data_IF_010289144902
#
_entry.id   IF_010289144902
#
_cell.length_a   1.000
_cell.length_b   1.000
_cell.length_c   1.000
_cell.angle_alpha   90.00
_cell.angle_beta   90.00
_cell.angle_gamma   90.00
#
_symmetry.space_group_name_H-M   'P 1'
#
loop_
_entity.id
_entity.type
_entity.pdbx_description
1 polymer ?
#
# COMPACT_ATOMS: atom_id res chain seq x y z
N UNK A 1 -26.62 0.08 17.36
CA UNK A 1 -27.46 -0.60 18.70
C UNK A 1 -26.05 0.07 19.37
N UNK A 2 -26.20 0.82 20.48
CA UNK A 2 -25.72 1.23 21.73
C UNK A 2 -25.92 0.44 22.78
N UNK A 3 -24.13 -0.28 23.02
CA UNK A 3 -24.79 -1.16 24.07
C UNK A 3 -24.97 -0.55 25.72
N UNK A 4 -25.29 -1.31 26.54
CA UNK A 4 -26.35 -0.66 27.39
C UNK A 4 -25.22 -0.23 29.13
N UNK A 5 -25.56 1.01 29.03
CA UNK A 5 -24.47 1.98 30.00
C UNK A 5 -23.69 1.05 30.88
N UNK A 6 -23.84 -0.10 31.59
CA UNK A 6 -23.64 -1.12 33.08
C UNK A 6 -22.43 -1.81 31.86
N UNK A 7 -23.15 -2.27 30.91
CA UNK A 7 -21.87 -3.14 29.61
C UNK A 7 -20.31 -1.97 29.20
N UNK A 8 -20.72 -0.84 29.13
CA UNK A 8 -19.93 0.04 28.96
C UNK A 8 -19.11 0.44 29.82
N UNK A 9 -19.07 0.41 31.42
CA UNK A 9 -18.88 0.88 32.50
C UNK A 9 -17.68 -0.02 32.79
N UNK A 10 -18.38 -1.28 32.44
CA UNK A 10 -17.41 -2.79 32.88
C UNK A 10 -16.29 -3.06 31.35
N UNK A 11 -16.56 -2.28 30.78
CA UNK A 11 -15.62 -2.36 29.55
C UNK A 11 -14.52 -1.45 29.91
N UNK A 12 -14.75 -0.33 30.21
CA UNK A 12 -13.64 0.48 31.04
C UNK A 12 -13.22 0.20 31.99
N UNK A 13 -13.50 -0.08 33.16
CA UNK A 13 -12.72 -1.02 34.06
C UNK A 13 -11.94 -1.70 33.50
N UNK A 14 -12.45 -3.12 32.37
CA UNK A 14 -11.48 -3.75 31.58
C UNK A 14 -9.93 -3.24 30.86
N UNK A 15 -10.44 -2.47 30.43
CA UNK A 15 -9.59 -1.08 29.93
C UNK A 15 -8.36 -0.54 30.92
N UNK A 16 -8.90 0.05 32.08
CA UNK A 16 -8.06 0.36 32.68
C UNK A 16 -6.80 -0.55 34.10
N UNK A 17 -7.23 -1.94 33.54
CA UNK A 17 -6.61 -2.78 34.26
C UNK A 17 -5.16 -3.09 33.03
N UNK A 18 -4.81 -2.74 32.60
CA UNK A 18 -3.97 -2.54 31.67
C UNK A 18 -2.86 -1.68 32.00
N UNK A 19 -3.17 -0.47 32.68
CA UNK A 19 -2.38 0.81 33.28
C UNK A 19 -1.56 0.04 34.12
N UNK A 20 -0.09 0.20 33.75
CA UNK A 20 1.08 0.26 34.65
C UNK A 20 1.54 -1.57 34.27
N UNK A 21 0.87 -2.24 33.19
CA UNK A 21 1.36 -3.47 32.67
C UNK A 21 2.37 -3.15 31.15
N UNK A 22 3.15 -3.86 31.31
CA UNK A 22 4.50 -4.03 30.53
C UNK A 22 3.59 -4.09 28.83
N UNK A 23 4.04 -3.55 28.04
CA UNK A 23 3.75 -3.58 26.38
C UNK A 23 5.06 -3.78 25.75
N UNK A 24 6.00 -3.98 26.10
CA UNK A 24 7.58 -4.73 25.92
C UNK A 24 8.75 -4.89 27.20
N UNK A 25 9.53 -6.16 27.08
CA UNK A 25 10.12 -5.96 28.60
C UNK A 25 11.62 -6.77 27.56
N UNK A 26 12.45 -5.89 28.42
CA UNK A 26 13.94 -6.22 27.98
C UNK A 26 14.20 -6.36 26.54
N UNK A 27 13.34 -5.63 25.69
CA UNK A 27 13.31 -5.41 24.49
C UNK A 27 14.74 -5.14 23.91
N UNK A 28 15.31 -5.65 22.93
CA UNK A 28 16.42 -4.99 22.50
C UNK A 28 16.39 -4.52 21.26
N UNK A 29 17.49 -3.46 20.59
CA UNK A 29 17.01 -3.11 19.62
C UNK A 29 17.79 -4.42 18.51
N UNK A 30 17.29 -3.76 17.24
CA UNK A 30 17.71 -5.00 16.77
C UNK A 30 19.07 -4.72 16.09
N UNK A 31 19.50 -3.91 15.71
CA UNK A 31 21.16 -3.53 15.54
C UNK A 31 21.57 -2.17 16.66
N UNK A 32 22.97 -2.48 17.05
CA UNK A 32 23.54 -1.36 17.65
C UNK A 32 23.31 -0.32 16.94
N UNK A 33 23.10 1.02 17.80
CA UNK A 33 23.26 2.27 17.15
C UNK A 33 24.30 2.36 15.97
N UNK A 34 24.07 2.51 14.80
CA UNK A 34 25.24 2.64 13.31
C UNK A 34 25.46 4.42 12.34
N UNK A 35 26.51 4.01 11.94
CA UNK A 35 26.47 5.04 10.80
C UNK A 35 25.68 4.90 9.82
N UNK A 36 25.55 4.24 9.17
CA UNK A 36 24.73 3.54 8.14
C UNK A 36 23.15 4.06 8.21
N UNK A 37 22.66 3.78 9.09
CA UNK A 37 20.69 4.20 9.35
C UNK A 37 20.87 5.60 9.87
N UNK A 38 22.29 6.09 10.56
CA UNK A 38 22.29 7.27 10.64
C UNK A 38 22.51 8.37 9.50
N UNK A 39 23.58 7.98 8.50
CA UNK A 39 23.35 8.53 7.22
C UNK A 39 21.88 8.85 6.50
N UNK A 40 21.25 7.12 5.87
CA UNK A 40 20.74 7.22 5.86
C UNK A 40 19.14 8.28 6.09
N UNK A 41 18.80 8.22 7.15
CA UNK A 41 18.19 9.13 8.31
C UNK A 41 18.25 10.49 7.95
N UNK A 42 19.49 11.16 8.01
CA UNK A 42 20.00 12.63 7.56
C UNK A 42 19.85 12.79 6.45
N UNK A 43 20.03 11.74 5.46
CA UNK A 43 19.58 12.21 3.94
C UNK A 43 18.56 12.29 3.59
N UNK A 44 17.33 11.57 3.99
CA UNK A 44 16.56 11.32 4.14
C UNK A 44 15.59 12.28 4.39
N UNK A 45 15.96 13.34 5.58
CA UNK A 45 15.44 14.64 6.27
C UNK A 45 16.32 15.76 5.84
N UNK A 46 16.98 15.51 5.37
CA UNK A 46 18.03 16.45 4.80
C UNK A 46 18.93 17.48 5.74
N UNK A 47 19.00 16.38 6.93
CA UNK A 47 19.60 17.17 8.15
C UNK A 47 21.48 16.98 8.00
N UNK A 48 21.68 17.88 7.56
CA UNK A 48 23.06 18.26 7.33
C UNK A 48 24.27 18.32 8.45
N UNK A 49 23.70 18.03 9.62
CA UNK A 49 24.63 18.44 11.10
C UNK A 49 25.72 18.03 10.95
N UNK A 50 27.10 18.65 11.52
CA UNK A 50 27.89 17.97 11.20
C UNK A 50 28.63 16.32 12.47
N UNK A 51 27.76 17.05 13.29
CA UNK A 51 27.73 16.12 14.66
C UNK A 51 27.03 14.87 14.65
N UNK A 52 26.67 14.78 13.52
CA UNK A 52 26.03 13.11 12.89
C UNK A 52 27.14 12.28 11.62
N UNK A 53 28.13 13.36 12.05
CA UNK A 53 29.23 12.36 10.77
C UNK A 53 30.97 12.67 11.45
N UNK A 54 31.63 11.23 11.02
CA UNK A 54 32.74 10.99 11.22
C UNK A 54 32.73 10.34 12.48
N UNK A 55 34.24 9.90 13.19
CA UNK A 55 34.49 8.82 13.78
C UNK A 55 33.95 9.11 15.00
N UNK A 56 33.28 10.54 15.69
CA UNK A 56 32.81 10.92 16.87
C UNK A 56 30.89 11.25 16.68
N UNK A 57 30.91 10.41 15.85
CA UNK A 57 29.27 11.10 15.28
C UNK A 57 28.73 10.48 16.56
N UNK A 58 27.34 11.49 16.73
CA UNK A 58 26.43 11.14 17.81
C UNK A 58 25.17 10.59 16.82
N UNK A 59 24.23 9.88 16.92
CA UNK A 59 23.16 9.82 16.70
C UNK A 59 22.04 10.85 16.84
N UNK A 60 21.34 11.47 15.94
CA UNK A 60 20.46 12.72 15.85
C UNK A 60 19.49 11.92 16.80
N UNK A 61 19.40 12.79 17.80
CA UNK A 61 18.09 12.24 19.46
C UNK A 61 16.93 12.07 18.74
N UNK A 62 16.48 12.92 17.63
CA UNK A 62 15.29 12.42 17.02
C UNK A 62 15.14 10.84 16.32
N UNK A 63 16.17 10.59 16.86
CA UNK A 63 16.33 8.72 15.69
C UNK A 63 15.95 7.55 17.46
N UNK A 64 15.83 8.17 18.57
CA UNK A 64 15.78 7.65 19.83
C UNK A 64 14.85 5.98 19.39
N UNK A 65 13.63 6.80 18.92
CA UNK A 65 12.66 5.67 18.71
C UNK A 65 13.19 4.48 17.73
N UNK A 66 13.58 5.05 16.50
CA UNK A 66 14.38 4.16 15.13
C UNK A 66 14.74 3.21 15.51
N UNK A 67 15.63 3.00 17.05
CA UNK A 67 16.61 1.77 17.01
C UNK A 67 15.54 0.73 17.92
N UNK A 68 14.68 1.10 18.16
CA UNK A 68 13.59 0.25 18.83
C UNK A 68 12.35 -0.11 18.10
N UNK A 69 12.51 0.04 16.87
CA UNK A 69 11.17 -0.24 15.73
C UNK A 69 11.46 -1.44 15.39
N UNK A 70 10.21 -2.35 15.20
CA UNK A 70 10.23 -3.68 14.93
C UNK A 70 10.40 -4.27 13.57
N UNK A 71 10.46 -3.17 12.54
CA UNK A 71 10.77 -2.92 11.02
C UNK A 71 9.90 -3.69 10.75
N UNK A 72 10.12 -4.02 9.41
CA UNK A 72 9.11 -5.14 8.68
C UNK A 72 8.34 -6.46 9.21
N UNK A 73 9.12 -7.33 10.22
CA UNK A 73 9.39 -8.10 10.52
C UNK A 73 8.11 -8.06 12.15
N UNK A 74 8.26 -6.64 12.30
CA UNK A 74 7.53 -6.75 13.44
C UNK A 74 8.01 -6.43 14.78
N UNK A 75 7.45 -6.47 16.45
CA UNK A 75 7.87 -6.06 17.35
C UNK A 75 7.70 -8.10 18.01
N UNK A 76 8.86 -8.79 18.18
CA UNK A 76 8.87 -9.81 18.46
C UNK A 76 8.85 -9.94 20.32
N UNK A 77 9.77 -8.80 20.94
CA UNK A 77 9.49 -8.61 22.27
C UNK A 77 7.96 -7.90 22.75
N UNK A 78 6.83 -7.90 21.44
CA UNK A 78 5.50 -7.40 22.51
C UNK A 78 5.03 -8.47 23.90
N UNK A 79 4.41 -7.69 24.56
CA UNK A 79 3.89 -8.78 25.79
C UNK A 79 2.51 -9.03 25.00
N UNK A 80 2.14 -10.30 25.72
CA UNK A 80 0.55 -10.51 25.49
C UNK A 80 -0.18 -9.54 26.38
N UNK A 81 0.00 -9.08 27.20
CA UNK A 81 -0.71 -7.52 27.92
C UNK A 81 -1.15 -6.64 26.46
N UNK A 82 -0.50 -6.21 25.97
CA UNK A 82 -0.26 -5.62 24.44
C UNK A 82 -1.16 -5.79 23.47
N UNK A 83 -1.02 -7.16 22.77
CA UNK A 83 -2.01 -7.61 22.24
C UNK A 83 -3.12 -8.02 22.66
N UNK A 84 -3.04 -8.57 23.70
CA UNK A 84 -5.09 -8.54 24.49
C UNK A 84 -5.82 -7.20 24.91
N UNK A 85 -4.46 -5.75 25.13
CA UNK A 85 -5.69 -4.46 25.02
C UNK A 85 -5.86 -4.18 23.53
N UNK A 86 -5.14 -4.35 22.25
CA UNK A 86 -5.30 -3.72 20.71
C UNK A 86 -6.50 -5.06 20.72
N UNK A 87 -6.50 -6.39 20.69
CA UNK A 87 -7.67 -6.76 20.37
C UNK A 87 -9.05 -6.91 21.05
N UNK A 88 -8.70 -6.50 22.71
CA UNK A 88 -10.19 -5.64 23.04
C UNK A 88 -10.64 -4.67 22.33
N UNK A 89 -9.72 -3.60 22.32
CA UNK A 89 -10.17 -2.40 21.53
C UNK A 89 -10.51 -2.71 20.09
N UNK A 90 -10.02 -3.72 19.30
CA UNK A 90 -10.42 -4.13 17.75
C UNK A 90 -11.88 -4.68 17.88
N UNK A 91 -12.27 -5.49 18.94
CA UNK A 91 -13.30 -6.53 19.42
C UNK A 91 -14.50 -5.55 19.86
N UNK A 92 -13.95 -4.56 20.26
CA UNK A 92 -15.28 -3.38 20.49
C UNK A 92 -15.67 -2.53 19.71
N UNK A 93 -15.15 -2.70 18.25
CA UNK A 93 -15.14 -2.18 16.52
C UNK A 93 -14.32 -0.87 16.58
N UNK A 94 -13.38 -0.57 17.77
CA UNK A 94 -12.44 0.54 17.49
C UNK A 94 -10.79 -0.50 16.39
N UNK A 95 -11.29 -0.10 15.62
CA UNK A 95 -10.46 -1.08 14.42
C UNK A 95 -8.94 -0.27 14.02
N UNK A 96 -9.77 1.11 13.99
CA UNK A 96 -9.00 2.05 13.18
C UNK A 96 -7.46 2.72 14.17
N UNK A 97 -6.37 3.20 13.69
CA UNK A 97 -5.62 3.58 14.93
C UNK A 97 -4.68 4.87 14.54
N UNK A 98 -3.96 6.12 15.23
CA UNK A 98 -3.78 6.66 14.41
C UNK A 98 -2.90 7.53 15.59
N UNK A 99 -1.65 7.91 15.43
CA UNK A 99 -0.69 8.39 16.34
C UNK A 99 -1.12 10.21 16.65
N UNK A 100 -1.34 10.27 17.73
CA UNK A 100 -1.82 11.49 18.43
C UNK A 100 -0.56 12.62 18.52
N UNK A 101 0.17 12.07 20.00
CA UNK A 101 1.10 12.66 20.45
C UNK A 101 2.39 11.86 20.68
N UNK A 102 3.02 12.59 20.67
CA UNK A 102 4.74 12.31 20.87
C UNK A 102 5.30 13.03 21.67
N UNK A 103 6.24 12.70 22.60
CA UNK A 103 6.95 13.28 23.23
C UNK A 103 8.10 12.27 23.58
N UNK A 104 9.43 13.15 23.40
CA UNK A 104 10.22 12.48 23.53
C UNK A 104 11.25 13.47 24.36
N UNK A 105 12.36 12.54 25.39
CA UNK A 105 13.31 13.25 26.55
C UNK A 105 14.59 12.53 26.05
N UNK A 106 15.30 13.21 25.75
CA UNK A 106 16.85 12.97 25.64
C UNK A 106 17.67 13.18 26.19
N UNK A 107 18.44 12.28 27.37
CA UNK A 107 19.24 12.19 28.65
C UNK A 107 20.63 12.25 27.82
N UNK A 108 21.41 11.08 27.20
CA UNK A 108 22.51 11.54 26.38
C UNK A 108 22.56 11.03 25.16
N UNK A 109 23.20 11.62 24.25
CA UNK A 109 23.26 11.55 22.70
C UNK A 109 23.76 9.73 22.85
N UNK A 110 23.15 8.74 21.95
CA UNK A 110 23.74 7.26 21.32
C UNK A 110 24.93 7.91 20.75
N UNK A 111 25.74 6.76 20.62
CA UNK A 111 26.81 6.68 19.36
C UNK A 111 26.85 5.51 18.44
N UNK A 112 27.34 5.67 17.60
CA UNK A 112 27.92 4.19 16.87
C UNK A 112 28.29 3.56 17.89
N UNK A 113 27.70 1.79 17.88
CA UNK A 113 28.08 1.26 18.59
C UNK A 113 27.92 0.80 19.97
N UNK A 114 26.87 1.47 20.59
CA UNK A 114 26.14 1.38 21.32
C UNK A 114 24.85 0.85 21.16
N UNK A 115 24.68 -0.17 21.88
CA UNK A 115 23.79 -1.45 22.07
C UNK A 115 22.47 -0.83 23.17
N UNK A 116 21.12 -1.03 22.83
CA UNK A 116 20.21 -0.55 23.66
C UNK A 116 19.31 -1.71 23.91
N UNK A 117 18.74 -1.44 25.18
CA UNK A 117 17.68 -1.92 25.94
C UNK A 117 16.31 -1.36 25.80
N UNK A 118 15.01 -1.59 25.92
CA UNK A 118 14.02 -0.75 26.53
C UNK A 118 12.80 -1.70 26.64
N UNK A 119 12.36 -1.09 27.49
CA UNK A 119 10.99 -1.63 27.91
C UNK A 119 9.76 -0.33 27.88
N UNK A 120 8.52 -0.60 27.79
CA UNK A 120 7.56 -0.11 27.21
C UNK A 120 6.40 -0.76 28.74
N UNK A 121 5.77 0.55 29.14
CA UNK A 121 4.86 0.32 29.91
C UNK A 121 3.44 1.03 29.01
N UNK A 122 2.18 0.38 29.63
CA UNK A 122 1.29 0.84 29.20
C UNK A 122 0.89 1.77 30.09
N UNK A 123 1.12 3.50 29.74
CA UNK A 123 1.25 4.27 30.52
C UNK A 123 -0.42 4.79 31.17
N UNK A 124 -0.89 4.81 30.13
CA UNK A 124 -2.38 5.27 30.46
C UNK A 124 -3.68 4.95 29.70
N UNK A 125 -4.64 4.98 29.78
CA UNK A 125 -5.98 4.13 28.28
C UNK A 125 -7.21 5.26 29.15
N UNK A 126 -7.15 6.20 28.27
CA UNK A 126 -8.66 6.95 28.52
C UNK A 126 -9.45 6.59 28.29
N UNK A 127 -10.98 7.04 29.03
CA UNK A 127 -12.24 6.88 28.95
C UNK A 127 -12.51 7.29 27.49
N UNK A 128 -13.74 6.62 27.03
CA UNK A 128 -14.29 6.80 25.54
C UNK A 128 -14.45 8.01 25.70
N UNK A 129 -13.50 8.98 24.22
CA UNK A 129 -13.74 10.47 23.72
C UNK A 129 -14.31 10.01 22.02
N UNK A 130 -15.24 10.80 21.52
CA UNK A 130 -15.89 10.79 20.47
C UNK A 130 -14.52 12.44 20.29
N UNK A 131 -14.01 11.85 18.71
CA UNK A 131 -13.27 12.83 17.99
C UNK A 131 -13.74 12.82 16.55
N UNK A 132 -13.42 13.61 15.65
CA UNK A 132 -13.82 14.00 13.98
C UNK A 132 -13.46 13.04 13.48
N UNK A 133 -12.26 12.14 13.51
CA UNK A 133 -11.98 10.72 13.26
C UNK A 133 -13.24 9.39 13.97
N UNK A 134 -13.23 9.47 14.81
CA UNK A 134 -14.65 8.29 15.07
C UNK A 134 -14.63 8.41 16.87
N UNK A 135 -15.26 7.66 17.77
CA UNK A 135 -15.47 7.66 19.02
C UNK A 135 -14.11 6.19 19.32
N UNK A 136 -13.48 6.53 20.26
CA UNK A 136 -12.39 5.70 20.49
C UNK A 136 -12.02 5.95 21.66
N UNK A 137 -9.93 4.76 22.30
CA UNK A 137 -10.03 5.42 23.70
C UNK A 137 -8.58 5.93 23.01
N UNK A 138 -7.84 6.79 23.62
CA UNK A 138 -6.45 6.96 23.95
C UNK A 138 -5.63 5.93 25.09
N UNK A 139 -4.48 5.88 24.22
CA UNK A 139 -3.18 4.57 24.43
C UNK A 139 -2.08 5.29 24.59
N UNK A 140 -1.81 5.49 25.88
CA UNK A 140 -0.65 5.94 25.68
C UNK A 140 0.43 5.28 26.61
N UNK A 141 1.93 4.85 26.29
CA UNK A 141 2.54 4.05 26.30
C UNK A 141 4.00 5.46 26.75
N UNK A 142 4.25 4.76 27.21
CA UNK A 142 6.16 5.18 27.82
C UNK A 142 6.95 4.47 27.33
N UNK A 143 7.95 4.29 26.93
CA UNK A 143 9.10 3.55 26.25
C UNK A 143 10.50 4.23 27.12
N UNK A 144 11.14 3.59 27.90
CA UNK A 144 12.37 3.60 28.72
C UNK A 144 13.88 3.39 27.81
N UNK A 145 14.53 4.20 27.10
CA UNK A 145 15.82 3.43 26.59
C UNK A 145 16.94 3.41 27.41
N UNK A 146 17.59 2.74 27.38
CA UNK A 146 18.71 2.36 27.54
C UNK A 146 19.69 1.48 26.81
N UNK A 147 21.13 1.64 28.39
CA UNK A 147 22.13 0.96 26.90
C UNK A 147 22.13 -0.73 27.80
N UNK A 148 22.78 -1.44 27.54
CA UNK A 148 22.94 -2.59 27.71
C UNK A 148 23.70 -2.67 29.35
N UNK A 149 24.33 -1.89 29.57
CA UNK A 149 24.74 -1.20 31.39
C UNK A 149 23.62 -1.03 31.41
N UNK A 150 22.69 -0.21 31.39
CA UNK A 150 21.16 0.37 32.32
C UNK A 150 21.40 1.36 32.10
N UNK A 151 22.22 2.28 31.81
CA UNK A 151 21.99 3.67 31.52
C UNK A 151 20.74 4.37 30.82
N UNK A 152 20.42 4.95 31.22
CA UNK A 152 19.34 5.92 30.43
C UNK A 152 19.60 6.74 29.18
N UNK A 153 18.85 6.53 27.96
CA UNK A 153 19.82 7.07 27.40
C UNK A 153 18.36 8.32 26.43
N UNK A 154 17.18 7.66 26.77
CA UNK A 154 16.34 9.05 26.87
C UNK A 154 14.75 7.82 27.19
N UNK A 155 13.57 8.56 27.29
CA UNK A 155 12.57 8.13 27.17
C UNK A 155 11.64 8.76 26.17
N UNK A 156 10.51 8.12 25.63
CA UNK A 156 9.53 8.39 24.91
C UNK A 156 8.10 8.31 25.10
N UNK A 157 7.31 9.05 25.16
CA UNK A 157 5.85 8.50 25.83
C UNK A 157 4.98 8.82 24.00
N UNK A 158 4.05 7.96 23.37
CA UNK A 158 3.62 7.70 22.62
C UNK A 158 2.43 7.61 22.77
N UNK A 159 1.23 8.60 22.29
CA UNK A 159 0.04 8.44 22.23
C UNK A 159 -0.97 7.91 20.93
N UNK A 160 -1.73 6.64 20.96
CA UNK A 160 -2.64 6.83 20.27
C UNK A 160 -3.78 6.79 20.26
N UNK A 161 -4.79 6.78 19.30
CA UNK A 161 -5.55 6.88 19.48
C UNK A 161 -6.58 5.46 18.59
N UNK A 162 -7.13 4.59 19.38
CA UNK A 162 -7.78 3.56 18.67
C UNK A 162 -9.22 3.75 18.57
N UNK A 163 -9.91 3.61 17.54
CA UNK A 163 -11.34 4.10 17.30
C UNK A 163 -12.14 3.52 16.58
N UNK A 164 -13.55 3.93 16.47
CA UNK A 164 -14.41 3.25 15.42
C UNK A 164 -14.19 4.31 14.59
N UNK A 165 -14.10 3.89 13.25
CA UNK A 165 -14.19 5.14 12.24
C UNK A 165 -16.02 6.19 12.39
N UNK A 166 -16.27 6.87 12.47
CA UNK A 166 -17.61 8.21 12.43
C UNK A 166 -18.04 7.46 11.04
N UNK A 167 -18.79 6.69 11.14
CA UNK A 167 -20.07 6.29 10.02
C UNK A 167 -20.47 7.66 9.24
N UNK A 168 -19.24 7.70 8.28
CA UNK A 168 -19.64 8.59 6.96
C UNK A 168 -21.07 8.14 6.53
N UNK A 169 -22.41 8.09 6.09
CA UNK A 169 -23.21 7.22 4.93
C UNK A 169 -22.15 6.88 4.68
N UNK A 170 -22.36 5.59 4.28
CA UNK A 170 -21.40 4.80 3.41
C UNK A 170 -22.80 4.60 2.15
N UNK A 171 -22.67 5.63 1.10
CA UNK A 171 -23.44 5.68 -0.01
C UNK A 171 -22.60 6.60 -1.01
N UNK A 172 -21.15 6.76 -0.94
CA UNK A 172 -20.33 6.37 -2.22
C UNK A 172 -19.21 5.12 -1.46
N UNK A 173 -19.47 4.53 -3.02
CA UNK A 173 -18.12 3.24 -3.01
C UNK A 173 -17.00 4.26 -3.19
N UNK A 174 -15.89 4.10 -2.24
CA UNK A 174 -14.65 4.52 -2.37
C UNK A 174 -14.60 4.88 -3.63
N UNK A 175 -13.91 6.07 -4.43
CA UNK A 175 -14.15 5.69 -5.68
C UNK A 175 -12.72 5.06 -6.06
N UNK A 176 -13.25 4.27 -6.58
CA UNK A 176 -12.21 3.16 -7.28
C UNK A 176 -10.92 4.25 -7.68
N UNK A 177 -9.57 3.50 -7.12
CA UNK A 177 -8.73 3.83 -7.02
C UNK A 177 -8.37 4.06 -8.96
N UNK A 178 -8.09 5.01 -9.38
CA UNK A 178 -7.98 5.64 -10.75
C UNK A 178 -7.51 4.28 -11.87
N UNK A 179 -7.80 4.29 -12.70
CA UNK A 179 -6.79 2.97 -13.67
C UNK A 179 -5.67 3.62 -13.95
N UNK A 180 -4.32 3.18 -13.98
CA UNK A 180 -3.42 3.30 -14.68
C UNK A 180 -3.54 3.97 -16.30
N UNK A 181 -3.08 5.30 -16.21
CA UNK A 181 -2.93 6.10 -17.33
C UNK A 181 -2.68 5.71 -18.42
N UNK A 182 -2.47 5.52 -19.65
CA UNK A 182 -1.40 4.75 -20.86
C UNK A 182 -0.64 5.86 -21.05
N UNK A 183 1.02 5.71 -21.00
CA UNK A 183 2.35 6.95 -21.66
C UNK A 183 1.51 6.80 -23.14
N UNK A 184 1.19 7.97 -23.10
CA UNK A 184 1.09 8.37 -24.55
C UNK A 184 1.96 9.13 -25.32
N UNK A 185 2.53 8.43 -26.26
CA UNK A 185 4.23 9.37 -27.08
C UNK A 185 3.62 9.44 -28.53
N UNK A 186 4.72 10.02 -29.23
CA UNK A 186 4.40 10.11 -30.52
C UNK A 186 4.13 8.94 -31.18
N UNK A 187 4.49 7.95 -31.11
CA UNK A 187 4.30 6.18 -31.67
C UNK A 187 2.86 5.53 -31.70
N UNK A 188 2.78 5.88 -30.43
CA UNK A 188 1.42 5.40 -29.98
C UNK A 188 -0.23 5.96 -29.68
N UNK A 189 -0.09 7.35 -30.00
CA UNK A 189 -0.68 8.61 -29.97
C UNK A 189 -1.98 8.13 -31.27
N UNK A 190 -1.88 8.10 -32.06
CA UNK A 190 -2.84 7.32 -33.09
C UNK A 190 -3.73 5.91 -32.30
N UNK A 191 -2.87 5.01 -31.89
CA UNK A 191 -3.67 3.86 -31.44
C UNK A 191 -4.83 4.43 -30.20
N UNK A 192 -4.21 5.25 -29.25
CA UNK A 192 -4.92 5.89 -28.45
C UNK A 192 -6.34 6.56 -29.07
N UNK A 193 -6.27 7.79 -29.66
CA UNK A 193 -7.04 8.41 -30.22
C UNK A 193 -8.01 7.61 -30.91
N UNK A 194 -8.23 6.80 -31.83
CA UNK A 194 -8.64 5.20 -31.95
C UNK A 194 -9.45 4.99 -30.49
N UNK A 195 -8.79 4.31 -29.99
CA UNK A 195 -9.52 3.89 -29.00
C UNK A 195 -11.00 4.57 -28.36
N UNK A 196 -10.03 6.12 -28.05
CA UNK A 196 -10.90 6.96 -27.42
C UNK A 196 -12.29 7.37 -28.65
N UNK A 197 -12.64 6.77 -29.69
CA UNK A 197 -13.31 7.09 -30.97
C UNK A 197 -13.75 5.63 -31.23
N UNK A 198 -13.56 4.55 -29.97
CA UNK A 198 -14.32 3.06 -30.03
C UNK A 198 -13.80 2.40 -31.31
N UNK A 199 -12.83 3.00 -32.23
CA UNK A 199 -12.19 1.98 -32.76
C UNK A 199 -10.70 1.30 -32.11
N UNK A 200 -10.67 -0.09 -32.38
CA UNK A 200 -9.36 -0.68 -32.27
C UNK A 200 -8.18 -0.63 -33.99
N UNK A 201 -7.44 0.66 -33.97
CA UNK A 201 -6.71 0.52 -35.30
C UNK A 201 -5.56 -0.41 -34.72
N UNK A 202 -5.70 -0.87 -35.90
CA UNK A 202 -4.21 -1.69 -36.10
C UNK A 202 -3.50 -1.12 -37.15
N UNK A 203 -2.17 -1.29 -36.92
CA UNK A 203 -1.35 -0.04 -37.49
C UNK A 203 -0.86 -1.25 -38.98
N UNK A 204 -0.46 -0.91 -40.02
CA UNK A 204 -0.36 -1.38 -41.57
C UNK A 204 0.57 -0.59 -42.36
N UNK A 205 1.49 -1.37 -42.65
CA UNK A 205 2.57 -0.77 -43.68
C UNK A 205 2.07 -0.88 -44.85
N UNK A 206 2.06 0.44 -45.66
CA UNK A 206 1.82 0.88 -46.82
C UNK A 206 2.50 0.40 -48.18
N UNK A 207 3.81 0.04 -47.45
CA UNK A 207 4.79 -0.68 -48.62
C UNK A 207 4.24 -2.32 -49.19
N UNK A 208 4.30 -3.14 -47.65
CA UNK A 208 4.48 -4.54 -47.68
C UNK A 208 2.63 -4.90 -47.53
N UNK A 209 2.34 -4.25 -46.61
CA UNK A 209 0.69 -4.39 -46.18
C UNK A 209 0.63 -5.24 -44.65
N UNK A 210 1.87 -5.47 -44.26
CA UNK A 210 2.51 -6.27 -42.80
C UNK A 210 1.53 -5.31 -41.93
N UNK A 211 0.30 -6.25 -40.82
CA UNK A 211 -0.19 -5.60 -39.86
C UNK A 211 0.71 -5.99 -38.49
N UNK A 212 0.92 -5.04 -37.53
CA UNK A 212 1.33 -5.15 -36.34
C UNK A 212 0.87 -3.92 -35.47
N UNK A 213 0.89 -5.25 -34.39
CA UNK A 213 0.29 -4.42 -32.99
C UNK A 213 1.58 -5.24 -31.64
N UNK A 214 1.90 -4.59 -30.64
CA UNK A 214 2.30 -2.62 -30.54
C UNK A 214 2.40 -1.74 -32.13
N UNK A 215 2.22 -0.62 -31.63
CA UNK A 215 2.75 0.46 -32.76
C UNK A 215 4.09 0.91 -32.63
N UNK A 216 4.46 0.57 -33.82
CA UNK A 216 5.85 1.11 -33.95
C UNK A 216 6.66 2.16 -35.18
N UNK A 217 7.47 2.85 -35.08
CA UNK A 217 7.74 4.48 -35.99
C UNK A 217 7.72 3.65 -37.64
N UNK A 218 8.57 2.23 -37.33
CA UNK A 218 9.10 1.39 -38.82
C UNK A 218 8.81 -0.08 -38.85
N UNK A 219 8.24 -0.45 -40.27
CA UNK A 219 7.58 -1.77 -40.35
C UNK A 219 9.25 -2.46 -40.40
N UNK A 220 9.05 -3.49 -39.01
CA UNK A 220 10.45 -5.00 -39.22
C UNK A 220 10.10 -5.43 -40.06
N UNK A 221 9.09 -6.09 -41.03
CA UNK A 221 9.62 -6.92 -42.17
C UNK A 221 10.32 -6.16 -43.13
N UNK A 222 10.31 -5.00 -43.61
CA UNK A 222 10.88 -4.13 -44.61
C UNK A 222 11.35 -2.99 -44.71
N UNK A 223 11.18 -2.14 -43.50
CA UNK A 223 12.10 -1.37 -42.88
C UNK A 223 11.47 0.30 -43.30
N UNK A 224 10.25 0.29 -44.28
CA UNK A 224 9.32 1.52 -43.99
C UNK A 224 8.67 2.32 -43.55
N UNK A 225 8.66 2.93 -43.26
CA UNK A 225 8.73 4.25 -41.87
C UNK A 225 6.70 4.77 -42.32
N UNK A 226 6.54 3.98 -43.69
CA UNK A 226 5.32 4.44 -43.81
C UNK A 226 4.07 3.51 -43.40
N UNK A 227 2.67 4.20 -43.16
CA UNK A 227 1.80 3.35 -42.51
C UNK A 227 0.36 4.02 -42.86
N UNK A 228 -0.09 3.35 -42.65
CA UNK A 228 -1.82 3.78 -42.42
C UNK A 228 -2.67 2.58 -41.04
N UNK A 229 -3.46 2.75 -41.16
CA UNK A 229 -4.57 2.02 -40.56
C UNK A 229 -5.76 0.90 -41.01
N UNK A 230 -5.81 -0.30 -40.27
CA UNK A 230 -6.69 -0.78 -41.01
C UNK A 230 -7.74 -1.25 -39.28
N UNK A 231 -9.24 -1.06 -39.21
CA UNK A 231 -10.03 -1.61 -37.75
C UNK A 231 -9.95 -3.12 -37.97
N UNK A 232 -9.77 -3.03 -36.36
CA UNK A 232 -10.08 -4.69 -35.88
C UNK A 232 -11.33 -4.65 -36.12
N UNK A 233 -11.81 -5.94 -36.95
CA UNK A 233 -13.22 -6.36 -36.36
C UNK A 233 -13.81 -6.77 -35.26
N UNK A 234 -13.21 -6.91 -34.22
CA UNK A 234 -12.95 -7.01 -32.61
C UNK A 234 -13.70 -8.43 -32.43
N UNK A 235 -13.19 -9.15 -32.95
CA UNK A 235 -13.03 -11.05 -33.15
C UNK A 235 -11.50 -11.37 -32.39
N UNK A 236 -11.34 -11.99 -31.39
CA UNK A 236 -10.22 -12.77 -30.82
C UNK A 236 -10.46 -14.15 -30.57
N UNK A 237 -9.32 -14.46 -29.87
CA UNK A 237 -9.36 -15.72 -29.36
C UNK A 237 -8.07 -15.58 -28.22
N UNK A 238 -8.49 -16.16 -26.95
CA UNK A 238 -7.04 -15.84 -25.37
C UNK A 238 -6.35 -17.12 -25.98
N UNK A 239 -5.22 -16.22 -26.46
CA UNK A 239 -3.71 -16.88 -27.18
C UNK A 239 -3.16 -17.61 -25.55
N UNK A 240 -3.16 -16.62 -24.65
CA UNK A 240 -2.47 -16.85 -23.11
C UNK A 240 -3.14 -16.08 -22.74
N UNK A 241 -2.85 -16.49 -21.00
CA UNK A 241 -3.74 -15.60 -19.83
C UNK A 241 -2.74 -16.00 -18.49
N UNK A 242 -3.15 -14.68 -17.30
CA UNK A 242 -2.44 -15.09 -16.25
C UNK A 242 -3.27 -14.24 -15.39
N UNK A 243 -3.77 -15.24 -14.31
CA UNK A 243 -4.56 -14.67 -13.10
C UNK A 243 -3.86 -14.30 -12.44
N UNK A 244 -4.43 -12.68 -11.85
CA UNK A 244 -4.00 -11.72 -10.80
C UNK A 244 -4.32 -12.37 -9.57
N UNK A 245 -3.96 -13.25 -8.39
CA UNK A 245 -4.20 -13.16 -7.29
C UNK A 245 -4.13 -12.09 -6.11
N UNK A 246 -2.19 -12.03 -6.09
CA UNK A 246 -1.58 -11.10 -5.36
C UNK A 246 -0.27 -10.71 -4.95
N UNK A 247 0.08 -9.51 -5.07
CA UNK A 247 -1.05 -8.96 -4.19
C UNK A 247 -1.64 -8.13 -5.10
N UNK A 248 -2.66 -7.70 -4.11
CA UNK A 248 -4.11 -6.75 -4.79
C UNK A 248 -3.33 -5.60 -4.93
N UNK A 249 -3.69 -5.43 -6.09
CA UNK A 249 -3.87 -3.89 -7.04
C UNK A 249 -4.31 -2.77 -7.16
N UNK A 250 -4.78 -1.72 -6.19
CA UNK A 250 -5.94 -1.13 -6.23
C UNK A 250 -6.93 -0.66 -7.15
N UNK A 251 -6.62 -0.26 -8.67
CA UNK A 251 -7.10 -0.31 -9.38
C UNK A 251 -8.30 -1.51 -10.25
N UNK A 252 -7.79 -2.71 -9.62
CA UNK A 252 -8.64 -4.09 -10.16
C UNK A 252 -9.15 -4.25 -8.93
N UNK A 253 -10.10 -5.39 -9.04
CA UNK A 253 -11.04 -6.43 -8.08
C UNK A 253 -10.07 -7.41 -8.34
N UNK A 254 -8.84 -8.21 -7.47
CA UNK A 254 -8.43 -9.04 -7.36
C UNK A 254 -9.81 -10.31 -6.98
N UNK A 255 -9.77 -11.96 -7.48
CA UNK A 255 -8.76 -12.04 -8.58
C UNK A 255 -9.06 -11.83 -10.43
N UNK A 256 -8.48 -11.38 -11.21
CA UNK A 256 -8.60 -10.52 -12.47
C UNK A 256 -7.63 -11.53 -13.17
N UNK A 257 -8.46 -11.92 -14.85
CA UNK A 257 -7.51 -12.28 -15.79
C UNK A 257 -7.30 -11.03 -16.84
N UNK A 258 -5.84 -11.46 -17.00
CA UNK A 258 -4.94 -10.95 -18.22
C UNK A 258 -4.52 -11.20 -19.30
N UNK A 259 -5.28 -11.49 -20.71
CA UNK A 259 -4.94 -12.16 -21.61
C UNK A 259 -3.79 -11.38 -22.71
N UNK A 260 -3.24 -12.40 -23.30
CA UNK A 260 -2.55 -12.07 -24.35
C UNK A 260 -4.05 -12.75 -25.65
N UNK A 261 -4.76 -11.34 -26.31
CA UNK A 261 -5.75 -11.77 -27.27
C UNK A 261 -5.03 -11.71 -28.71
N UNK A 262 -4.93 -12.99 -29.74
CA UNK A 262 -5.13 -13.15 -31.04
C UNK A 262 -6.50 -12.83 -31.74
N UNK A 263 -6.20 -11.58 -32.40
CA UNK A 263 -7.13 -11.18 -32.83
C UNK A 263 -7.40 -11.56 -34.26
N UNK A 264 -8.83 -11.60 -34.65
CA UNK A 264 -8.35 -12.25 -35.96
C UNK A 264 -7.86 -11.96 -37.23
N UNK A 265 -7.01 -10.52 -37.21
CA UNK A 265 -6.54 -10.18 -38.44
C UNK A 265 -5.00 -10.36 -38.14
N UNK A 266 -4.49 -11.58 -36.88
CA UNK A 266 -3.45 -12.12 -36.71
C UNK A 266 -2.07 -11.81 -35.84
N UNK A 267 -2.46 -9.90 -35.56
CA UNK A 267 -1.99 -9.13 -34.16
C UNK A 267 -2.05 -10.21 -32.69
N UNK A 268 -1.45 -9.53 -32.15
CA UNK A 268 -1.90 -9.77 -30.79
C UNK A 268 -1.97 -8.83 -29.53
N UNK A 269 -3.15 -8.59 -28.18
CA UNK A 269 -3.13 -7.43 -27.92
C UNK A 269 -3.11 -8.20 -26.86
N UNK A 270 -2.40 -7.60 -25.31
CA UNK A 270 -2.86 -7.33 -23.94
C UNK A 270 -4.25 -6.77 -23.66
N UNK A 271 -4.83 -7.24 -22.85
CA UNK A 271 -6.15 -7.10 -21.96
C UNK A 271 -6.70 -7.31 -20.94
N UNK A 272 -7.74 -6.86 -20.37
CA UNK A 272 -8.78 -7.49 -19.76
C UNK A 272 -9.59 -8.30 -20.42
N UNK A 273 -9.92 -9.66 -19.66
CA UNK A 273 -10.96 -10.53 -19.91
C UNK A 273 -12.35 -10.52 -18.46
N UNK A 274 -13.29 -9.69 -19.49
CA UNK A 274 -14.69 -9.20 -18.88
C UNK A 274 -15.56 -10.32 -19.34
N UNK A 275 -16.53 -9.87 -18.37
CA UNK A 275 -18.34 -10.79 -18.60
C UNK A 275 -18.02 -11.93 -18.10
N UNK A 276 -16.75 -13.05 -17.99
CA UNK A 276 -16.92 -14.14 -17.04
C UNK A 276 -15.78 -14.17 -16.12
N UNK A 277 -16.50 -15.02 -15.45
CA UNK A 277 -15.38 -15.62 -13.58
C UNK A 277 -13.57 -15.63 -14.50
N UNK A 278 -12.95 -15.42 -13.65
CA UNK A 278 -11.76 -15.16 -13.80
C UNK A 278 -10.88 -17.04 -14.04
N UNK A 279 -11.91 -17.97 -13.27
CA UNK A 279 -11.37 -19.06 -13.13
C UNK A 279 -11.94 -20.06 -14.31
N UNK A 280 -13.12 -19.26 -14.91
CA UNK A 280 -13.49 -19.40 -16.42
C UNK A 280 -12.47 -19.61 -17.60
N UNK A 281 -11.60 -18.16 -17.43
CA UNK A 281 -10.56 -17.85 -18.69
C UNK A 281 -9.68 -19.55 -18.89
N UNK A 282 -9.47 -19.60 -20.59
CA UNK A 282 -9.16 -20.78 -20.66
C UNK A 282 -8.51 -20.26 -21.97
N UNK A 283 -7.36 -21.02 -22.62
CA UNK A 283 -6.68 -20.63 -24.24
C UNK A 283 -7.65 -21.23 -25.07
N UNK A 284 -8.04 -20.58 -25.74
CA UNK A 284 -8.71 -20.36 -27.05
C UNK A 284 -10.27 -20.48 -26.82
N UNK A 285 -10.18 -19.71 -25.86
CA UNK A 285 -11.95 -18.77 -25.28
C UNK A 285 -11.91 -17.72 -26.33
N UNK A 286 -13.13 -17.96 -27.40
CA UNK A 286 -13.36 -16.98 -28.34
C UNK A 286 -13.51 -15.58 -27.33
N UNK A 287 -12.98 -14.99 -27.91
CA UNK A 287 -13.40 -13.44 -27.08
C UNK A 287 -14.21 -12.19 -27.73
N UNK A 288 -14.75 -10.74 -27.40
CA UNK A 288 -15.30 -10.02 -28.40
C UNK A 288 -15.23 -8.85 -27.82
N UNK A 289 -14.34 -7.58 -28.80
CA UNK A 289 -13.82 -6.26 -28.52
C UNK A 289 -15.16 -5.37 -27.78
N UNK A 290 -14.72 -4.33 -26.93
CA UNK A 290 -15.44 -3.76 -26.02
C UNK A 290 -14.93 -2.47 -25.68
N UNK A 291 -15.18 -1.53 -25.95
CA UNK A 291 -14.50 -0.32 -24.98
C UNK A 291 -15.03 0.15 -23.44
N UNK A 292 -14.54 -0.61 -22.92
CA UNK A 292 -15.63 0.47 -21.53
C UNK A 292 -14.67 1.56 -21.06
N UNK A 293 -15.20 2.04 -20.85
CA UNK A 293 -15.31 3.95 -20.06
C UNK A 293 -14.76 3.77 -18.58
N UNK A 294 -13.54 3.93 -18.07
CA UNK A 294 -13.42 3.68 -16.65
C UNK A 294 -13.25 5.10 -15.69
N UNK A 295 -13.12 6.41 -15.99
CA UNK A 295 -13.58 7.60 -15.69
C UNK A 295 -14.04 9.18 -17.57
N UNK A 296 -14.51 9.96 -16.84
CA UNK A 296 -14.28 10.79 -17.99
C UNK A 296 -13.37 11.03 -18.75
N UNK A 297 -11.99 10.28 -18.73
CA UNK A 297 -11.14 10.65 -19.55
C UNK A 297 -10.73 9.53 -19.87
N UNK A 298 -10.62 8.65 -19.73
CA UNK A 298 -10.34 7.06 -20.05
C UNK A 298 -11.14 6.09 -20.29
N UNK A 299 -10.76 5.45 -21.61
CA UNK A 299 -11.85 4.17 -22.10
C UNK A 299 -10.58 3.45 -22.18
N UNK A 300 -10.73 2.39 -22.27
CA UNK A 300 -9.65 1.59 -22.94
C UNK A 300 -10.60 0.37 -23.82
N UNK A 301 -10.02 -0.73 -24.38
CA UNK A 301 -10.29 -1.49 -25.44
C UNK A 301 -9.84 -3.31 -23.98
N UNK A 302 -11.10 -3.77 -24.33
CA UNK A 302 -10.96 -4.70 -23.08
C UNK A 302 -11.73 -5.83 -24.06
N UNK A 303 -11.38 -6.84 -23.73
CA UNK A 303 -12.16 -8.51 -24.33
C UNK A 303 -13.15 -9.55 -23.60
N UNK A 304 -14.67 -9.29 -23.96
CA UNK A 304 -15.58 -9.98 -23.09
C UNK A 304 -15.70 -11.51 -23.48
N UNK A 305 -15.79 -12.57 -22.84
CA UNK A 305 -15.62 -13.94 -23.27
C UNK A 305 -17.59 -13.58 -23.63
N UNK A 306 -16.93 -14.39 -25.16
CA UNK A 306 -18.21 -14.82 -25.89
C UNK A 306 -18.61 -16.49 -25.03
N UNK A 307 -19.58 -16.82 -24.32
CA UNK A 307 -19.95 -17.92 -23.76
C UNK A 307 -20.87 -18.60 -24.93
N UNK A 308 -20.85 -19.68 -25.16
CA UNK A 308 -20.95 -20.86 -26.04
C UNK A 308 -22.48 -21.37 -25.78
#
# INVERSE_FOLDING_TARGET
>A
MTAEPEVREEFGARLKAYEGRAAAVAGIGRDPVNAPMIRHWCEALGDTNPAYAGSDAIAPPTMLQVWTMGGLSGHAERTAAWGELLALLDAAGCTSVVATDCEQEYVRPLRPGDEITFDTVIESVSERKTTRLGTGHFVTTRTDIRLTDGTLAGTHRFRILKYAPAREPSSRPEPRERRPRPVVNRDNAGFWEGVRQHRLLIQRCTACGTLRHPWLPGCTACGSPDWDTVEASGEGTVHSYVVMHHPPFPAFDPPYAVALVELAEGVRIVSNVVGVPYDNVRIGMPVRLVFQSYDEELVLPVFQGVTA
#
